data_IF_277490369443
#
_entry.id   IF_277490369443
#
_cell.length_a   1.000
_cell.length_b   1.000
_cell.length_c   1.000
_cell.angle_alpha   90.00
_cell.angle_beta   90.00
_cell.angle_gamma   90.00
#
_symmetry.space_group_name_H-M   'P 1'
#
loop_
_entity.id
_entity.type
_entity.pdbx_description
1 polymer ?
#
# COMPACT_ATOMS: atom_id res chain seq x y z
N UNK A 1 -39.64 -29.87 41.01
CA UNK A 1 -38.49 -30.25 41.65
C UNK A 1 -37.32 -31.09 40.05
N UNK A 2 -36.32 -30.00 39.70
CA UNK A 2 -35.66 -30.58 39.06
C UNK A 2 -35.70 -31.41 37.79
N UNK A 3 -35.21 -31.08 36.60
CA UNK A 3 -34.19 -30.01 36.13
C UNK A 3 -33.96 -30.07 35.04
N UNK A 4 -33.44 -28.46 34.20
CA UNK A 4 -32.90 -28.67 33.19
C UNK A 4 -31.89 -28.95 32.70
N UNK A 5 -31.27 -29.25 31.62
CA UNK A 5 -30.39 -29.98 30.99
C UNK A 5 -30.05 -29.06 29.71
N UNK A 6 -29.35 -27.87 29.68
CA UNK A 6 -28.65 -28.07 28.68
C UNK A 6 -27.42 -28.72 28.37
N UNK A 7 -28.30 -28.91 26.40
CA UNK A 7 -26.93 -29.81 25.82
C UNK A 7 -26.07 -28.93 24.60
N UNK A 8 -24.93 -29.12 25.65
CA UNK A 8 -23.81 -27.99 25.02
C UNK A 8 -24.05 -28.07 23.53
N UNK A 9 -23.55 -26.74 22.58
CA UNK A 9 -23.31 -26.68 20.95
C UNK A 9 -21.94 -26.83 21.32
N UNK A 10 -20.97 -27.78 20.86
CA UNK A 10 -19.73 -28.26 21.02
C UNK A 10 -19.17 -26.77 20.07
N UNK A 11 -18.21 -26.46 20.53
CA UNK A 11 -17.81 -25.03 19.58
C UNK A 11 -16.36 -25.57 18.47
N UNK A 12 -16.50 -24.69 17.75
CA UNK A 12 -15.17 -25.29 16.83
C UNK A 12 -13.46 -25.46 17.74
N UNK A 13 -13.33 -26.63 17.71
CA UNK A 13 -11.97 -26.85 18.54
C UNK A 13 -10.68 -25.56 18.32
N UNK A 14 -9.55 -25.84 18.90
CA UNK A 14 -8.84 -24.83 18.48
C UNK A 14 -7.80 -25.10 17.02
N UNK A 15 -7.71 -24.59 16.16
CA UNK A 15 -6.74 -24.47 14.89
C UNK A 15 -5.54 -24.85 15.42
N UNK A 16 -4.90 -26.26 15.89
CA UNK A 16 -3.65 -26.46 16.37
C UNK A 16 -2.65 -26.22 15.01
N UNK A 17 -1.92 -25.10 14.98
CA UNK A 17 -1.03 -25.61 13.77
C UNK A 17 0.64 -25.17 14.31
N UNK A 18 0.81 -27.01 14.99
CA UNK A 18 1.90 -27.12 15.04
C UNK A 18 3.32 -27.41 14.27
N UNK A 19 4.13 -26.32 14.09
CA UNK A 19 4.73 -26.31 12.98
C UNK A 19 6.65 -25.94 13.42
N UNK A 20 7.12 -26.97 14.12
CA UNK A 20 8.67 -26.34 14.26
C UNK A 20 9.67 -26.81 13.58
N UNK A 21 10.26 -25.79 12.78
CA UNK A 21 11.21 -25.10 12.29
C UNK A 21 11.38 -23.88 11.93
N UNK A 22 12.05 -23.21 11.64
CA UNK A 22 12.50 -22.16 11.55
C UNK A 22 11.97 -21.42 10.18
N UNK A 23 10.42 -21.33 10.63
CA UNK A 23 9.55 -21.23 8.99
C UNK A 23 8.48 -20.27 9.50
N UNK A 24 8.10 -19.41 8.41
CA UNK A 24 7.10 -18.58 8.78
C UNK A 24 6.08 -18.80 9.72
N UNK A 25 5.76 -18.56 10.75
CA UNK A 25 4.77 -17.71 11.90
C UNK A 25 3.40 -17.54 11.53
N UNK A 26 2.53 -17.80 11.20
CA UNK A 26 1.57 -16.57 10.65
C UNK A 26 0.58 -16.55 11.43
N UNK A 27 0.65 -17.64 13.13
CA UNK A 27 -0.29 -17.01 14.01
C UNK A 27 0.57 -15.89 14.68
N UNK A 28 1.72 -15.60 14.99
CA UNK A 28 2.66 -15.10 15.20
C UNK A 28 2.70 -13.64 14.82
N UNK A 29 2.46 -13.51 13.27
CA UNK A 29 2.35 -12.12 12.81
C UNK A 29 0.70 -12.03 12.42
N UNK A 30 -0.07 -12.85 12.79
CA UNK A 30 -1.51 -12.36 13.15
C UNK A 30 -1.73 -11.44 14.31
N UNK A 31 -0.82 -11.82 15.34
CA UNK A 31 -0.94 -11.23 16.44
C UNK A 31 -0.81 -9.45 16.15
N UNK A 32 -0.05 -9.16 15.84
CA UNK A 32 0.85 -8.13 15.24
C UNK A 32 -0.65 -6.94 14.59
N UNK A 33 -1.80 -7.67 14.24
CA UNK A 33 -3.25 -7.19 13.74
C UNK A 33 -3.91 -7.00 14.70
N UNK A 34 -4.10 -5.94 15.57
CA UNK A 34 -5.38 -6.11 16.63
C UNK A 34 -6.26 -5.80 16.02
N UNK A 35 -6.85 -5.59 14.86
CA UNK A 35 -8.26 -5.46 13.95
C UNK A 35 -8.56 -6.79 13.88
N UNK A 36 -7.67 -8.12 13.61
CA UNK A 36 -8.20 -9.51 13.13
C UNK A 36 -8.43 -10.40 14.29
N UNK A 37 -8.40 -9.65 15.25
CA UNK A 37 -9.16 -10.31 16.44
C UNK A 37 -10.69 -9.89 16.46
N UNK A 38 -10.97 -8.97 15.80
CA UNK A 38 -12.44 -8.70 15.96
C UNK A 38 -13.83 -9.86 15.01
N UNK A 39 -14.55 -10.05 15.76
CA UNK A 39 -16.00 -10.40 15.42
C UNK A 39 -16.66 -9.57 14.36
N UNK A 40 -17.15 -9.96 13.30
CA UNK A 40 -18.09 -9.25 12.65
C UNK A 40 -19.53 -9.93 12.04
N UNK A 41 -20.55 -9.42 12.65
CA UNK A 41 -21.50 -10.29 12.72
C UNK A 41 -21.43 -11.54 13.35
N UNK A 42 -21.41 -11.49 14.82
CA UNK A 42 -21.18 -13.14 15.50
C UNK A 42 -20.21 -13.77 15.02
N UNK A 43 -19.30 -13.98 13.98
CA UNK A 43 -18.44 -14.35 13.35
C UNK A 43 -17.06 -13.91 13.43
N UNK A 44 -15.80 -15.16 13.46
CA UNK A 44 -14.79 -14.54 13.28
C UNK A 44 -14.21 -13.41 11.78
N UNK A 45 -13.31 -12.93 11.90
CA UNK A 45 -13.43 -11.88 10.54
C UNK A 45 -12.33 -12.43 10.01
N UNK A 46 -12.51 -12.34 8.57
CA UNK A 46 -11.90 -13.03 7.75
C UNK A 46 -11.83 -12.14 6.80
N UNK A 47 -10.97 -11.19 6.28
CA UNK A 47 -10.30 -10.24 5.35
C UNK A 47 -9.67 -10.56 4.36
N UNK A 48 -10.67 -10.52 3.37
CA UNK A 48 -9.80 -10.86 2.17
C UNK A 48 -10.10 -9.90 0.15
N UNK A 49 -9.67 -9.01 1.30
CA UNK A 49 -10.08 -7.57 0.47
C UNK A 49 -8.81 -6.90 0.67
N UNK A 50 -7.68 -7.62 0.93
CA UNK A 50 -6.44 -6.62 0.90
C UNK A 50 -5.64 -6.09 -0.31
N UNK A 51 -6.01 -6.97 -1.36
CA UNK A 51 -6.11 -5.98 -2.67
C UNK A 51 -6.39 -4.43 -2.86
N UNK A 52 -7.29 -4.30 -2.26
CA UNK A 52 -8.18 -2.96 -2.11
C UNK A 52 -7.38 -2.20 -0.86
N UNK A 53 -6.63 -2.43 0.38
CA UNK A 53 -6.33 -2.14 1.19
C UNK A 53 -5.74 -3.02 2.35
N UNK A 54 -4.73 -2.81 2.94
CA UNK A 54 -4.46 -3.92 3.98
C UNK A 54 -4.87 -3.36 5.64
N UNK A 55 -4.74 -4.50 6.08
CA UNK A 55 -5.09 -4.36 7.59
C UNK A 55 -3.26 -3.79 8.14
N UNK A 56 -3.24 -2.91 9.28
CA UNK A 56 -2.35 -2.04 9.83
C UNK A 56 -1.27 -3.08 11.11
N UNK A 57 -0.57 -3.42 11.29
CA UNK A 57 0.13 -3.94 12.14
C UNK A 57 0.31 -2.71 13.48
N UNK A 58 0.34 -3.24 14.83
CA UNK A 58 0.73 -2.55 16.05
C UNK A 58 1.25 -1.14 16.09
N UNK A 59 2.75 -2.03 15.70
CA UNK A 59 3.79 -0.78 15.40
C UNK A 59 3.81 0.09 14.20
N UNK A 60 2.90 0.47 13.13
CA UNK A 60 2.79 1.21 12.45
C UNK A 60 1.56 2.34 13.02
N UNK A 61 0.26 1.78 13.77
CA UNK A 61 -0.19 2.66 14.58
C UNK A 61 0.05 2.96 15.68
N UNK A 62 0.98 2.86 16.35
CA UNK A 62 1.50 3.32 17.53
C UNK A 62 2.93 4.39 17.05
N UNK A 63 3.45 4.19 15.73
CA UNK A 63 4.36 5.23 15.26
C UNK A 63 3.80 6.28 14.61
N UNK A 64 2.50 6.48 14.57
CA UNK A 64 1.55 6.85 14.32
C UNK A 64 1.14 8.34 15.76
N UNK A 65 0.46 7.41 16.52
CA UNK A 65 0.18 7.86 17.55
C UNK A 65 1.16 8.88 18.18
N UNK A 66 2.33 7.85 18.61
CA UNK A 66 3.99 8.28 19.05
C UNK A 66 4.11 10.38 18.06
N UNK A 67 4.04 9.86 16.86
CA UNK A 67 3.86 11.33 16.14
C UNK A 67 3.37 12.61 16.58
N UNK A 68 1.75 11.93 16.53
CA UNK A 68 1.08 13.07 16.99
C UNK A 68 1.11 13.56 18.20
N UNK A 69 1.64 12.41 19.37
CA UNK A 69 1.51 12.50 20.81
C UNK A 69 2.85 13.38 21.30
N UNK A 70 3.91 12.83 20.42
CA UNK A 70 5.26 13.44 20.98
C UNK A 70 6.04 14.88 20.32
N UNK A 71 5.80 14.58 18.66
CA UNK A 71 6.71 15.44 18.07
C UNK A 71 6.13 16.13 17.11
N UNK A 72 5.11 16.13 16.63
CA UNK A 72 4.22 16.76 15.62
C UNK A 72 4.66 18.25 15.62
N UNK A 73 5.00 18.78 14.20
CA UNK A 73 5.76 19.72 13.83
C UNK A 73 5.52 20.21 11.91
N UNK A 74 5.71 20.94 11.62
CA UNK A 74 6.01 21.28 10.18
C UNK A 74 7.73 21.05 10.09
N UNK A 75 7.76 19.88 9.04
CA UNK A 75 9.04 19.92 8.61
C UNK A 75 9.65 20.82 8.26
N UNK A 76 10.97 20.92 8.08
CA UNK A 76 11.91 21.62 7.04
C UNK A 76 11.33 23.37 7.51
N UNK A 77 10.49 23.73 8.60
CA UNK A 77 9.87 25.16 8.29
C UNK A 77 10.58 25.51 9.86
N UNK A 78 10.93 25.17 10.53
CA UNK A 78 11.26 25.40 11.93
C UNK A 78 12.46 25.14 12.47
N UNK A 79 13.21 26.37 13.39
CA UNK A 79 14.40 26.44 14.14
C UNK A 79 14.53 25.81 15.74
N UNK A 80 12.92 25.08 16.21
CA UNK A 80 12.39 24.29 16.91
C UNK A 80 12.91 23.06 17.63
N UNK A 81 13.31 22.63 18.70
CA UNK A 81 13.15 21.67 18.05
C UNK A 81 11.97 20.03 18.60
N UNK A 82 11.07 20.71 18.14
CA UNK A 82 9.82 19.46 17.83
C UNK A 82 10.11 19.58 16.34
N UNK A 83 10.46 20.92 15.70
CA UNK A 83 10.86 20.66 14.09
C UNK A 83 11.65 20.10 13.59
N UNK A 84 12.78 19.91 14.38
CA UNK A 84 13.65 19.80 14.18
C UNK A 84 13.41 17.64 14.17
N UNK A 85 13.08 17.18 15.12
CA UNK A 85 12.58 15.75 15.50
C UNK A 85 11.61 15.54 14.55
N UNK A 86 10.45 16.37 14.16
CA UNK A 86 9.39 15.65 13.04
C UNK A 86 10.38 15.67 11.98
N UNK A 87 11.07 16.86 11.50
CA UNK A 87 11.87 16.60 10.02
C UNK A 87 13.18 15.23 10.12
N UNK A 88 14.13 14.97 11.54
CA UNK A 88 14.72 13.50 11.27
C UNK A 88 13.56 12.51 11.08
N UNK A 89 12.76 12.24 11.66
CA UNK A 89 11.92 11.02 11.43
C UNK A 89 11.20 11.08 9.84
N UNK A 90 10.86 12.47 9.64
CA UNK A 90 10.50 12.40 8.02
C UNK A 90 11.40 11.99 7.16
N UNK A 91 12.53 12.17 7.26
CA UNK A 91 13.78 12.05 6.42
C UNK A 91 14.34 10.36 6.61
N UNK A 92 14.09 9.78 7.68
CA UNK A 92 14.12 8.21 8.68
C UNK A 92 13.40 7.60 7.56
N UNK A 93 12.37 8.29 7.35
CA UNK A 93 11.30 7.47 6.71
C UNK A 93 11.54 7.07 5.14
N UNK A 94 11.92 8.49 4.38
CA UNK A 94 12.47 8.30 3.06
C UNK A 94 13.58 7.71 3.29
N UNK A 95 14.62 7.28 3.53
CA UNK A 95 15.66 6.86 4.01
C UNK A 95 15.00 4.90 3.45
N UNK A 96 14.58 4.81 4.65
CA UNK A 96 14.16 3.44 4.89
C UNK A 96 12.98 3.24 3.65
N UNK A 97 12.19 3.92 3.06
CA UNK A 97 11.95 3.73 1.78
C UNK A 97 12.91 3.41 -0.01
N UNK A 98 14.06 4.27 0.53
CA UNK A 98 15.39 3.96 -0.51
C UNK A 98 15.54 2.92 -0.10
N UNK A 99 15.87 2.74 0.97
CA UNK A 99 16.55 1.33 1.02
C UNK A 99 15.58 0.14 0.64
N UNK A 100 14.16 0.03 0.73
CA UNK A 100 13.30 -0.91 0.90
C UNK A 100 13.37 -1.05 -0.88
N UNK A 101 13.21 -0.07 -1.91
CA UNK A 101 13.68 -0.17 -3.58
C UNK A 101 14.93 -0.23 -3.97
N UNK A 102 15.90 -0.20 -3.21
CA UNK A 102 17.15 0.21 -3.56
C UNK A 102 17.73 1.19 -4.45
N UNK A 103 17.25 2.30 -4.06
CA UNK A 103 17.41 3.19 -4.86
C UNK A 103 18.45 4.06 -4.79
N UNK A 104 19.13 4.62 -5.60
CA UNK A 104 20.45 4.61 -5.55
C UNK A 104 21.25 5.85 -4.38
N UNK A 105 20.20 6.73 -4.08
CA UNK A 105 19.87 8.05 -3.73
C UNK A 105 18.09 8.39 -2.96
N UNK A 106 18.35 8.76 -1.77
CA UNK A 106 17.06 9.45 -1.23
C UNK A 106 16.30 10.53 -2.11
N UNK A 107 17.01 10.82 -2.58
CA UNK A 107 16.55 12.38 -4.15
C UNK A 107 15.68 11.68 -4.95
N UNK A 108 15.51 10.34 -5.16
CA UNK A 108 14.89 9.35 -6.38
C UNK A 108 13.52 9.19 -5.65
N UNK A 109 13.72 9.53 -3.84
CA UNK A 109 11.99 9.20 -3.83
C UNK A 109 10.98 10.08 -3.51
N UNK A 110 10.24 10.41 -4.04
CA UNK A 110 9.34 11.55 -4.19
C UNK A 110 7.71 11.42 -3.16
N UNK A 111 7.77 11.70 -2.10
CA UNK A 111 6.60 10.87 -1.22
C UNK A 111 5.40 11.70 -1.82
N UNK A 112 4.18 11.14 -2.37
CA UNK A 112 3.20 11.38 -2.97
C UNK A 112 1.66 10.86 -2.08
N UNK A 113 0.73 11.52 -1.89
CA UNK A 113 -0.34 11.01 -1.15
C UNK A 113 -1.23 9.13 -1.54
N UNK A 114 -0.91 9.10 -2.90
CA UNK A 114 -0.67 7.68 -3.32
C UNK A 114 -0.05 7.59 -4.67
N UNK A 115 -0.20 6.05 -5.70
CA UNK A 115 0.01 5.13 -6.34
C UNK A 115 -0.24 6.49 -7.42
N UNK A 116 -1.54 6.83 -7.28
CA UNK A 116 -2.15 7.80 -9.03
C UNK A 116 -1.97 9.04 -8.94
N UNK A 117 -1.39 9.60 -7.77
CA UNK A 117 -1.01 10.79 -7.72
C UNK A 117 0.66 10.90 -7.73
N UNK A 118 1.35 9.92 -7.63
CA UNK A 118 2.59 9.80 -8.11
C UNK A 118 3.08 9.51 -9.95
N UNK A 119 1.59 8.84 -10.34
CA UNK A 119 1.39 8.59 -12.08
C UNK A 119 1.21 9.92 -13.12
N UNK A 120 0.26 10.67 -12.17
CA UNK A 120 -0.30 12.06 -12.57
C UNK A 120 1.05 12.87 -12.78
N UNK A 121 1.34 12.86 -11.11
CA UNK A 121 3.11 13.96 -11.61
C UNK A 121 4.48 13.54 -12.37
N UNK A 122 4.18 12.60 -13.39
CA UNK A 122 4.98 12.33 -14.19
C UNK A 122 4.35 12.62 -15.28
N UNK A 123 3.26 12.29 -15.05
CA UNK A 123 2.67 12.27 -17.15
C UNK A 123 2.43 14.49 -17.08
N UNK A 124 1.93 14.84 -15.61
CA UNK A 124 2.02 16.36 -16.08
C UNK A 124 3.23 17.51 -15.55
N UNK A 125 4.60 16.22 -15.49
CA UNK A 125 5.78 16.92 -15.43
C UNK A 125 6.53 16.29 -16.85
N UNK A 126 7.28 15.41 -16.55
CA UNK A 126 7.88 15.10 -17.90
C UNK A 126 7.08 14.51 -18.98
N UNK A 127 6.05 13.79 -18.82
CA UNK A 127 4.55 13.60 -19.84
C UNK A 127 4.73 14.70 -20.79
N UNK A 128 4.31 15.61 -20.32
CA UNK A 128 4.12 17.81 -21.15
C UNK A 128 5.36 17.78 -21.48
N UNK A 129 6.31 17.42 -20.70
CA UNK A 129 7.98 18.20 -21.81
C UNK A 129 8.48 17.44 -22.88
N UNK A 130 8.38 16.28 -22.63
CA UNK A 130 8.87 14.86 -23.39
C UNK A 130 7.91 14.41 -24.42
N UNK A 131 6.73 14.42 -24.50
CA UNK A 131 5.47 13.80 -25.82
C UNK A 131 4.60 14.67 -26.16
N UNK A 132 5.12 14.87 -27.57
CA UNK A 132 4.43 15.26 -28.59
C UNK A 132 3.93 14.64 -29.51
N UNK A 133 3.86 15.38 -30.68
CA UNK A 133 2.90 14.72 -31.68
C UNK A 133 3.29 14.33 -32.57
N UNK A 134 2.48 12.88 -32.69
CA UNK A 134 3.62 11.79 -33.42
C UNK A 134 4.08 10.88 -32.96
N UNK A 135 4.05 11.10 -31.21
CA UNK A 135 4.94 10.29 -30.47
C UNK A 135 4.36 9.07 -30.02
N UNK A 136 4.86 8.01 -29.19
CA UNK A 136 3.73 7.33 -29.08
C UNK A 136 3.43 6.72 -27.03
N UNK A 137 2.44 6.77 -26.40
CA UNK A 137 2.75 6.40 -25.58
C UNK A 137 2.07 4.69 -24.75
N UNK A 138 3.22 3.80 -24.91
CA UNK A 138 2.37 2.14 -24.43
C UNK A 138 2.11 1.74 -23.58
N UNK A 139 0.99 1.29 -23.40
CA UNK A 139 0.54 0.70 -21.97
C UNK A 139 -0.11 -1.00 -21.85
N UNK A 140 -0.44 -1.72 -21.01
CA UNK A 140 -1.13 -2.70 -21.17
C UNK A 140 -2.23 -3.42 -21.34
N UNK A 141 -2.76 -4.09 -21.56
CA UNK A 141 -4.77 -4.22 -21.47
C UNK A 141 -4.73 -4.41 -19.80
N UNK A 142 -3.96 -4.75 -19.20
CA UNK A 142 -3.96 -4.85 -17.35
C UNK A 142 -3.76 -3.61 -16.34
N UNK A 143 -3.46 -3.00 -17.44
CA UNK A 143 -3.26 -1.69 -16.55
C UNK A 143 -4.64 -1.37 -15.39
N UNK A 144 -4.32 -1.03 -14.20
CA UNK A 144 -5.34 0.06 -13.40
C UNK A 144 -5.44 1.31 -13.93
N UNK A 145 -6.49 2.09 -13.62
CA UNK A 145 -7.65 3.17 -14.10
C UNK A 145 -6.36 3.88 -14.27
N UNK A 146 -5.49 4.25 -13.30
CA UNK A 146 -4.93 5.16 -12.45
C UNK A 146 -3.52 5.24 -13.23
N UNK A 147 -3.01 4.10 -13.66
CA UNK A 147 -2.21 4.46 -15.12
C UNK A 147 -2.32 4.42 -16.25
N UNK A 148 -4.06 4.39 -16.33
CA UNK A 148 -4.51 4.94 -18.16
C UNK A 148 -4.66 6.16 -18.23
N UNK A 149 -5.58 7.06 -17.30
CA UNK A 149 -6.06 8.14 -17.62
C UNK A 149 -5.35 9.08 -17.90
N UNK A 150 -4.12 9.08 -17.09
CA UNK A 150 -3.17 10.37 -17.13
C UNK A 150 -2.53 10.47 -18.11
N UNK A 151 -2.52 9.40 -18.73
CA UNK A 151 -1.59 9.04 -20.27
C UNK A 151 -2.88 9.55 -21.52
N UNK A 152 -4.00 8.76 -21.08
CA UNK A 152 -5.09 9.03 -22.19
C UNK A 152 -4.78 10.62 -22.57
N UNK A 153 -5.12 12.06 -21.16
CA UNK A 153 -5.37 13.17 -21.03
C UNK A 153 -3.90 13.33 -21.94
N UNK A 154 -3.15 13.50 -21.59
CA UNK A 154 -1.33 13.91 -22.22
C UNK A 154 -1.60 13.34 -24.01
N UNK A 155 -1.89 12.41 -24.19
CA UNK A 155 -1.76 12.01 -25.91
C UNK A 155 -2.93 12.86 -26.16
N UNK A 156 -3.99 13.52 -25.62
CA UNK A 156 -5.42 14.25 -26.30
C UNK A 156 -4.95 15.55 -26.14
N UNK A 157 -4.02 15.60 -24.91
CA UNK A 157 -3.77 17.26 -25.30
C UNK A 157 -2.50 17.66 -26.23
N UNK A 158 -1.37 16.34 -26.39
CA UNK A 158 -0.29 16.45 -27.11
C UNK A 158 -0.46 16.14 -28.68
N UNK A 159 -1.50 15.60 -29.11
CA UNK A 159 -1.22 14.47 -30.80
C UNK A 159 -0.61 13.65 -30.29
N UNK A 160 0.12 13.12 -29.35
CA UNK A 160 0.54 12.01 -29.04
C UNK A 160 -0.18 10.74 -29.23
N UNK A 161 0.22 9.37 -29.56
CA UNK A 161 -1.30 8.27 -29.31
C UNK A 161 -1.11 7.12 -28.09
N UNK A 162 -2.03 6.31 -27.23
CA UNK A 162 -1.88 6.02 -26.64
C UNK A 162 -1.88 4.57 -27.20
N UNK A 163 -1.01 3.54 -27.24
CA UNK A 163 -1.14 2.36 -27.30
C UNK A 163 -1.21 1.40 -26.36
N UNK A 164 -1.96 0.30 -26.78
CA UNK A 164 -2.20 -1.05 -25.61
C UNK A 164 -1.72 -1.99 -26.21
N UNK A 165 -0.62 -2.54 -25.53
CA UNK A 165 -0.51 -4.10 -25.74
C UNK A 165 -1.24 -5.25 -25.27
N UNK A 166 -1.24 -5.85 -25.65
CA UNK A 166 -2.28 -7.25 -25.47
C UNK A 166 -2.40 -8.13 -24.89
N UNK A 167 -3.14 -8.84 -24.26
CA UNK A 167 -2.91 -9.84 -23.49
C UNK A 167 -3.54 -11.50 -24.20
N UNK A 168 -2.93 -12.62 -23.84
CA UNK A 168 -3.71 -13.91 -24.23
C UNK A 168 -4.91 -13.81 -23.14
N UNK A 169 -5.80 -15.15 -23.39
CA UNK A 169 -6.36 -15.71 -22.66
C UNK A 169 -6.35 -16.06 -21.62
N UNK A 170 -5.13 -16.57 -20.91
CA UNK A 170 -4.80 -16.70 -20.16
C UNK A 170 -4.17 -15.92 -18.96
N UNK A 171 -4.43 -14.41 -19.35
CA UNK A 171 -4.27 -13.30 -18.58
C UNK A 171 -2.75 -13.20 -18.32
N UNK A 172 -2.09 -13.43 -19.67
CA UNK A 172 -0.63 -13.25 -20.01
C UNK A 172 -0.05 -11.79 -20.94
N UNK A 173 0.73 -11.25 -20.83
CA UNK A 173 1.15 -10.06 -21.50
C UNK A 173 1.80 -10.62 -23.09
N UNK A 174 1.19 -10.72 -24.06
CA UNK A 174 1.86 -10.89 -25.20
C UNK A 174 2.88 -10.08 -25.59
N UNK A 175 4.29 -10.71 -25.87
CA UNK A 175 5.84 -10.14 -25.77
C UNK A 175 6.37 -10.02 -27.19
N UNK A 176 5.64 -10.79 -28.28
CA UNK A 176 6.32 -10.61 -29.57
C UNK A 176 5.24 -9.74 -30.04
#
# INVERSE_FOLDING_TARGET
MTGLRASRIGGPGPIEVGGTGAGYDVARVREDFPILRRQVRGRPLVYLDNAATTQKPQAVIDALGGYYSGINSNVHRGVHQLSELATEAFEAARETVRAYFNASAVEEIIFTRNATEGINLVAATFGRANVGEGDEVLISAMEHHSNIVPWQMLCEASGARLRVAPIDDRGELILE
#
